data_IF_405347460327
#
_entry.id   IF_405347460327
#
_cell.length_a   1.000
_cell.length_b   1.000
_cell.length_c   1.000
_cell.angle_alpha   90.00
_cell.angle_beta   90.00
_cell.angle_gamma   90.00
#
_symmetry.space_group_name_H-M   'P 1'
#
loop_
_entity.id
_entity.type
_entity.pdbx_description
1 polymer ?
#
# COMPACT_ATOMS: atom_id res chain seq x y z
N UNK A 1 -43.42 -58.05 -25.64
CA UNK A 1 -44.23 -59.07 -24.85
C UNK A 1 -43.57 -58.92 -23.70
N UNK A 2 -44.11 -58.47 -22.39
CA UNK A 2 -44.25 -58.71 -21.06
C UNK A 2 -42.67 -59.31 -20.88
N UNK A 3 -42.56 -58.37 -19.47
CA UNK A 3 -42.85 -58.48 -17.86
C UNK A 3 -42.04 -59.62 -17.73
N UNK A 4 -41.41 -59.47 -16.32
CA UNK A 4 -41.84 -59.35 -15.00
C UNK A 4 -40.69 -59.18 -14.09
N UNK A 5 -40.48 -58.35 -13.19
CA UNK A 5 -40.09 -58.17 -12.05
C UNK A 5 -40.16 -59.14 -10.89
N UNK A 6 -38.69 -59.18 -9.43
CA UNK A 6 -38.92 -59.21 -8.54
C UNK A 6 -38.36 -60.91 -8.50
N UNK A 7 -37.31 -60.77 -7.51
CA UNK A 7 -37.60 -59.79 -6.18
C UNK A 7 -36.13 -60.00 -5.43
N UNK A 8 -36.03 -59.24 -4.43
CA UNK A 8 -34.76 -58.19 -3.78
C UNK A 8 -34.67 -59.44 -2.72
N UNK A 9 -33.18 -59.64 -1.76
CA UNK A 9 -32.88 -59.21 -0.75
C UNK A 9 -31.34 -58.92 -1.21
N UNK A 10 -30.66 -57.27 -0.43
CA UNK A 10 -30.85 -56.93 1.26
C UNK A 10 -29.38 -56.96 1.10
N UNK A 11 -27.91 -56.80 0.93
CA UNK A 11 -27.28 -56.10 1.90
C UNK A 11 -26.39 -54.82 1.37
N UNK A 12 -26.38 -53.65 2.15
CA UNK A 12 -25.18 -53.15 2.57
C UNK A 12 -24.70 -52.54 1.35
N UNK A 13 -24.58 -50.66 2.42
CA UNK A 13 -23.60 -49.68 2.01
C UNK A 13 -23.34 -49.27 0.47
N UNK A 14 -23.20 -47.95 0.60
CA UNK A 14 -23.18 -46.82 1.48
C UNK A 14 -24.04 -45.78 0.94
N UNK A 15 -25.03 -44.75 1.48
CA UNK A 15 -25.68 -43.60 1.14
C UNK A 15 -24.37 -42.82 1.26
N UNK A 16 -23.48 -42.60 0.77
CA UNK A 16 -22.71 -41.29 0.88
C UNK A 16 -23.18 -40.41 0.64
N UNK A 17 -24.27 -39.06 2.00
CA UNK A 17 -24.12 -38.49 2.01
C UNK A 17 -22.99 -37.39 1.76
N UNK A 18 -22.59 -36.89 0.35
CA UNK A 18 -21.88 -35.81 0.12
C UNK A 18 -22.31 -34.47 0.68
N UNK A 19 -21.62 -34.07 2.13
CA UNK A 19 -22.10 -33.03 2.60
C UNK A 19 -21.10 -31.85 1.83
N UNK A 20 -21.90 -30.91 1.03
CA UNK A 20 -21.12 -29.81 0.54
C UNK A 20 -21.07 -28.93 1.37
N UNK A 21 -19.76 -28.97 1.43
CA UNK A 21 -19.30 -27.88 2.35
C UNK A 21 -18.89 -26.75 1.35
N UNK A 22 -20.14 -25.92 1.25
CA UNK A 22 -19.42 -24.50 0.20
C UNK A 22 -18.81 -23.47 1.80
N UNK A 23 -17.16 -23.31 1.29
CA UNK A 23 -16.40 -22.43 2.32
C UNK A 23 -17.80 -21.11 1.90
N UNK A 24 -17.92 -21.11 2.94
CA UNK A 24 -19.07 -19.60 3.19
C UNK A 24 -17.50 -18.92 3.51
N UNK A 25 -17.72 -17.91 2.14
CA UNK A 25 -16.57 -16.79 1.78
C UNK A 25 -17.33 -15.38 2.87
N UNK A 26 -17.34 -15.98 4.06
CA UNK A 26 -17.09 -14.29 5.07
C UNK A 26 -16.19 -13.38 4.26
N UNK A 27 -16.93 -12.78 3.89
CA UNK A 27 -16.16 -11.12 3.96
C UNK A 27 -16.23 -10.56 5.39
N UNK A 28 -14.97 -10.63 5.64
CA UNK A 28 -13.94 -10.51 6.58
C UNK A 28 -14.02 -8.88 5.72
N UNK A 29 -14.03 -7.49 6.30
CA UNK A 29 -13.36 -6.66 6.25
C UNK A 29 -11.69 -6.60 6.13
N UNK A 30 -11.27 -6.84 5.07
CA UNK A 30 -10.03 -6.76 4.50
C UNK A 30 -9.43 -5.31 5.07
N UNK A 31 -9.06 -5.15 6.18
CA UNK A 31 -8.81 -3.86 6.94
C UNK A 31 -7.62 -3.42 5.89
N UNK A 32 -8.24 -2.29 4.93
CA UNK A 32 -7.53 -1.77 3.36
C UNK A 32 -6.25 -0.87 4.58
N UNK A 33 -4.87 -1.62 5.14
CA UNK A 33 -4.18 -1.24 5.31
C UNK A 33 -3.14 -0.63 4.09
N UNK A 34 -4.50 -0.05 3.23
CA UNK A 34 -3.23 1.19 2.17
C UNK A 34 -2.63 2.17 2.88
N UNK A 35 -1.84 2.14 3.84
CA UNK A 35 -0.74 3.21 4.45
C UNK A 35 -0.63 4.12 3.56
N UNK A 36 -1.81 4.95 2.65
CA UNK A 36 -1.59 5.99 2.15
C UNK A 36 0.14 6.35 2.03
N UNK A 37 0.79 6.25 0.88
CA UNK A 37 1.97 6.69 0.85
C UNK A 37 2.12 7.74 1.28
N UNK A 38 3.23 8.50 1.95
CA UNK A 38 3.14 9.48 2.46
C UNK A 38 4.05 10.01 1.18
N UNK A 39 3.69 11.71 1.43
CA UNK A 39 3.96 12.54 0.59
C UNK A 39 5.51 12.81 -0.05
N UNK A 40 6.10 12.86 -0.91
CA UNK A 40 7.48 12.77 -1.61
C UNK A 40 7.74 13.97 -1.94
N UNK A 41 8.33 15.09 -1.86
CA UNK A 41 9.02 15.87 -2.27
C UNK A 41 10.44 15.99 -2.83
N UNK A 42 10.99 16.42 -4.23
CA UNK A 42 11.69 16.63 -4.55
C UNK A 42 12.22 18.17 -4.42
N UNK A 43 13.20 18.73 -3.38
CA UNK A 43 13.56 20.56 -3.68
C UNK A 43 14.36 20.62 -5.26
N UNK A 44 13.57 21.78 -5.90
CA UNK A 44 14.36 21.78 -6.89
C UNK A 44 15.92 22.89 -7.19
N UNK A 45 16.71 22.16 -7.19
CA UNK A 45 18.27 22.83 -7.50
C UNK A 45 18.16 24.05 -8.56
N UNK A 46 18.87 25.29 -8.49
CA UNK A 46 18.65 26.26 -9.29
C UNK A 46 20.27 25.94 -10.21
N UNK A 47 20.78 25.16 -10.32
CA UNK A 47 21.72 24.72 -10.55
C UNK A 47 22.95 26.01 -11.50
N UNK A 48 22.94 26.72 -10.13
CA UNK A 48 23.94 27.31 -10.53
C UNK A 48 24.69 28.56 -9.12
N UNK A 49 26.14 28.11 -9.46
CA UNK A 49 26.64 28.30 -7.84
C UNK A 49 26.18 30.38 -6.90
N UNK A 50 25.71 30.98 -7.92
CA UNK A 50 25.10 32.30 -7.52
C UNK A 50 23.93 32.62 -7.13
N UNK A 51 23.14 31.04 -7.09
CA UNK A 51 21.77 30.83 -6.81
C UNK A 51 21.95 30.44 -5.33
N UNK A 52 20.69 30.68 -4.59
CA UNK A 52 21.00 29.89 -2.78
C UNK A 52 19.56 28.94 -2.95
N UNK A 53 19.66 27.73 -2.54
CA UNK A 53 18.73 26.92 -3.00
C UNK A 53 17.79 26.37 -1.40
N UNK A 54 18.20 27.25 -0.53
CA UNK A 54 17.89 27.01 1.08
C UNK A 54 16.18 27.40 0.66
N UNK A 55 15.80 28.08 -0.14
CA UNK A 55 14.03 28.43 -0.10
C UNK A 55 13.40 27.37 -1.07
N UNK A 56 14.13 26.60 -1.65
CA UNK A 56 13.41 25.34 -2.77
C UNK A 56 13.28 24.49 -1.42
N UNK A 57 14.30 24.16 -0.86
CA UNK A 57 14.56 22.79 0.06
C UNK A 57 13.59 23.54 1.47
N UNK A 58 13.31 24.65 2.13
CA UNK A 58 12.58 24.80 2.92
C UNK A 58 10.89 24.53 2.16
N UNK A 59 10.36 24.90 1.16
CA UNK A 59 9.04 24.84 0.61
C UNK A 59 9.24 23.19 0.02
N UNK A 60 10.18 22.30 0.15
CA UNK A 60 9.84 21.21 0.35
C UNK A 60 9.20 20.05 2.04
N UNK A 61 9.88 20.96 2.63
CA UNK A 61 9.97 20.69 4.27
C UNK A 61 8.39 21.01 4.61
N UNK A 62 8.19 22.47 4.14
CA UNK A 62 6.79 23.00 4.33
C UNK A 62 5.48 21.81 3.69
N UNK A 63 5.58 21.42 2.58
CA UNK A 63 5.03 20.82 1.87
C UNK A 63 4.80 19.28 2.29
N UNK A 64 6.19 18.63 2.53
CA UNK A 64 5.82 17.04 2.63
C UNK A 64 6.90 16.92 3.50
N UNK A 65 7.13 17.48 4.90
CA UNK A 65 8.43 17.45 5.60
C UNK A 65 7.42 16.29 6.95
N UNK A 66 6.08 16.68 7.12
CA UNK A 66 5.23 16.12 8.09
C UNK A 66 4.84 14.82 7.87
N UNK A 67 6.09 13.86 8.21
CA UNK A 67 5.56 12.74 8.00
C UNK A 67 6.23 11.88 6.62
N UNK A 68 6.28 12.86 5.17
CA UNK A 68 6.58 12.59 4.16
C UNK A 68 8.23 11.91 4.48
N UNK A 69 8.87 12.27 2.95
CA UNK A 69 9.57 11.98 1.88
C UNK A 69 10.26 12.99 1.74
N UNK A 70 11.68 13.90 1.94
CA UNK A 70 12.33 14.61 1.14
C UNK A 70 13.29 13.87 0.28
N UNK A 71 13.20 14.07 -0.94
CA UNK A 71 14.13 13.15 -1.94
C UNK A 71 14.96 14.11 -2.73
N UNK A 72 16.33 13.93 -2.26
CA UNK A 72 17.37 14.83 -3.03
C UNK A 72 18.02 13.58 -3.87
N UNK A 73 17.82 14.22 -5.47
CA UNK A 73 18.12 13.24 -6.55
C UNK A 73 19.30 12.68 -6.74
N UNK A 74 19.93 12.04 -7.39
CA UNK A 74 21.77 11.65 -7.60
C UNK A 74 22.31 12.57 -8.38
N UNK A 75 23.55 12.88 -8.06
CA UNK A 75 24.24 13.83 -8.94
C UNK A 75 23.59 15.58 -8.84
N UNK A 76 22.53 15.82 -8.09
CA UNK A 76 22.16 17.36 -8.13
C UNK A 76 23.20 17.76 -6.80
N UNK A 77 23.30 19.25 -7.26
CA UNK A 77 24.48 20.03 -6.55
C UNK A 77 23.30 21.10 -6.09
N UNK A 78 23.32 21.66 -4.96
CA UNK A 78 22.44 22.51 -4.16
C UNK A 78 23.11 23.50 -3.80
N UNK A 79 22.95 24.74 -3.71
CA UNK A 79 24.24 25.74 -3.33
C UNK A 79 23.34 26.39 -1.70
N UNK A 80 23.76 26.40 -0.82
CA UNK A 80 23.19 26.44 0.81
C UNK A 80 23.99 28.09 0.98
N UNK A 81 23.48 28.65 0.74
CA UNK A 81 24.05 30.36 1.06
C UNK A 81 23.66 31.29 1.82
N UNK A 82 22.18 30.80 2.64
CA UNK A 82 21.75 31.12 3.99
C UNK A 82 21.46 29.77 5.17
N UNK A 83 20.78 30.47 5.64
CA UNK A 83 20.70 29.27 6.87
C UNK A 83 19.56 28.05 6.48
N UNK A 84 20.20 26.88 6.49
CA UNK A 84 18.96 25.93 6.56
C UNK A 84 18.15 25.52 7.81
N UNK A 85 17.24 25.72 7.84
CA UNK A 85 16.42 25.20 8.80
C UNK A 85 15.78 23.66 8.88
N UNK A 86 15.63 22.87 9.41
CA UNK A 86 15.24 21.69 9.16
C UNK A 86 13.45 21.97 9.62
N UNK A 87 12.78 22.71 10.40
CA UNK A 87 12.18 23.01 11.37
C UNK A 87 10.88 23.14 10.09
N UNK A 88 9.93 22.36 10.76
CA UNK A 88 8.87 21.73 9.80
C UNK A 88 9.07 20.22 9.03
N UNK A 89 10.89 19.63 8.99
CA UNK A 89 10.72 18.12 8.03
C UNK A 89 10.68 17.67 9.72
N UNK A 90 9.51 17.62 10.41
CA UNK A 90 9.57 16.52 11.20
C UNK A 90 7.64 15.71 11.02
N UNK A 91 7.84 14.45 11.43
CA UNK A 91 7.19 13.97 12.10
C UNK A 91 6.14 14.21 13.42
N UNK A 92 4.56 15.30 13.11
CA UNK A 92 4.16 15.68 14.19
C UNK A 92 3.30 14.56 14.52
N UNK A 93 3.43 13.48 15.59
CA UNK A 93 2.70 12.60 15.96
C UNK A 93 1.51 13.40 16.42
#
# INVERSE_FOLDING_TARGET
MLSQFFVIPLALSCLFQGVVSTPTSVDLPVADNTQKRAATCTPKSAGTASKDDVPAIVAAFQECGNGGVIAFPKDVTYMIRSKLSFAGCARIA
#
